data_IF_598329492385
#
_entry.id   IF_598329492385
#
_cell.length_a   1.000
_cell.length_b   1.000
_cell.length_c   1.000
_cell.angle_alpha   90.00
_cell.angle_beta   90.00
_cell.angle_gamma   90.00
#
_symmetry.space_group_name_H-M   'P 1'
#
loop_
_entity.id
_entity.type
_entity.pdbx_description
1 polymer ?
#
# COMPACT_ATOMS: atom_id res chain seq x y z
N UNK A 1 16.00 -14.32 3.67
CA UNK A 1 15.29 -15.90 3.42
C UNK A 1 13.80 -16.35 4.61
N UNK A 2 12.89 -15.45 4.52
CA UNK A 2 11.40 -15.72 4.33
C UNK A 2 11.14 -16.63 5.27
N UNK A 3 11.35 -17.82 5.91
CA UNK A 3 10.85 -18.90 6.28
C UNK A 3 9.76 -18.87 7.11
N UNK A 4 8.40 -19.80 6.59
CA UNK A 4 7.29 -19.74 7.00
C UNK A 4 7.13 -20.36 8.31
N UNK A 5 7.23 -19.66 9.26
CA UNK A 5 6.70 -20.50 10.52
C UNK A 5 5.32 -20.84 10.25
N UNK A 6 4.82 -21.84 11.36
CA UNK A 6 4.28 -22.35 11.90
C UNK A 6 2.70 -22.09 12.13
N UNK A 7 3.16 -20.95 12.94
CA UNK A 7 2.27 -20.10 14.17
C UNK A 7 1.43 -19.00 13.14
N UNK A 8 2.04 -18.58 11.98
CA UNK A 8 1.75 -17.42 11.02
C UNK A 8 0.92 -18.38 9.98
N UNK A 9 1.18 -19.76 9.63
CA UNK A 9 0.25 -20.65 8.51
C UNK A 9 -1.15 -20.56 8.94
N UNK A 10 -1.68 -20.65 10.51
CA UNK A 10 -3.29 -20.69 10.13
C UNK A 10 -3.85 -19.51 10.83
N UNK A 11 -3.09 -17.85 10.45
CA UNK A 11 -3.75 -16.64 10.84
C UNK A 11 -3.61 -15.89 9.80
N UNK A 12 -2.52 -16.39 8.75
CA UNK A 12 -3.11 -15.42 7.35
C UNK A 12 -3.22 -16.37 6.28
N UNK A 13 -3.51 -16.14 5.01
CA UNK A 13 -3.49 -16.99 3.79
C UNK A 13 -2.08 -16.73 3.45
N UNK A 14 -1.19 -17.11 4.33
CA UNK A 14 0.35 -17.16 3.70
C UNK A 14 0.91 -17.68 2.45
N UNK A 15 0.28 -18.77 1.80
CA UNK A 15 0.49 -19.17 0.56
C UNK A 15 -0.33 -18.51 -0.46
N UNK A 16 -1.41 -17.84 -0.17
CA UNK A 16 -1.78 -16.66 -1.24
C UNK A 16 -1.15 -15.30 -1.45
N UNK A 17 -0.40 -14.96 -0.07
CA UNK A 17 0.35 -14.05 0.15
C UNK A 17 1.41 -13.93 -0.93
N UNK A 18 2.55 -14.71 -0.63
CA UNK A 18 3.28 -15.52 -1.29
C UNK A 18 3.38 -15.48 -2.79
N UNK A 19 2.08 -16.11 -3.44
CA UNK A 19 1.47 -16.15 -5.11
C UNK A 19 1.52 -14.86 -5.14
N UNK A 20 1.13 -13.43 -4.56
CA UNK A 20 0.64 -12.59 -4.82
C UNK A 20 1.85 -11.46 -5.23
N UNK A 21 3.21 -11.82 -4.04
CA UNK A 21 4.48 -11.24 -4.16
C UNK A 21 5.33 -12.06 -5.34
N UNK A 22 5.40 -13.38 -5.86
CA UNK A 22 6.22 -13.81 -6.71
C UNK A 22 5.54 -12.91 -7.77
N UNK A 23 4.26 -12.82 -7.83
CA UNK A 23 3.39 -12.49 -9.00
C UNK A 23 3.56 -11.19 -9.51
N UNK A 24 4.21 -10.31 -8.37
CA UNK A 24 4.42 -8.96 -8.61
C UNK A 24 5.85 -8.74 -9.24
N UNK A 25 6.97 -9.58 -8.93
CA UNK A 25 8.12 -9.25 -9.37
C UNK A 25 8.20 -10.34 -10.38
N UNK A 26 7.83 -11.44 -10.70
CA UNK A 26 8.15 -12.07 -12.22
C UNK A 26 7.44 -11.47 -13.12
N UNK A 27 6.27 -10.65 -13.33
CA UNK A 27 4.96 -10.27 -13.98
C UNK A 27 4.56 -8.49 -13.90
N UNK A 28 4.46 -7.80 -12.91
CA UNK A 28 4.11 -6.71 -12.67
C UNK A 28 5.26 -6.02 -12.97
N UNK A 29 6.31 -5.91 -12.60
CA UNK A 29 7.57 -5.22 -12.39
C UNK A 29 8.02 -5.13 -13.75
N UNK A 30 8.39 -6.51 -14.37
CA UNK A 30 8.85 -6.38 -15.76
C UNK A 30 7.71 -5.44 -16.68
N UNK A 31 6.40 -6.13 -16.77
CA UNK A 31 5.25 -5.16 -17.34
C UNK A 31 5.55 -3.64 -17.31
N UNK A 32 5.53 -2.95 -15.98
CA UNK A 32 5.60 -1.58 -15.34
C UNK A 32 7.06 -1.20 -16.13
N UNK A 33 7.87 -1.90 -16.48
CA UNK A 33 9.41 -1.11 -16.45
C UNK A 33 9.47 -0.89 -18.11
N UNK A 34 8.58 -1.68 -18.73
CA UNK A 34 8.20 -1.36 -20.50
C UNK A 34 7.57 0.49 -20.97
N UNK A 35 7.04 1.06 -19.31
CA UNK A 35 6.94 2.29 -19.42
C UNK A 35 7.31 3.28 -18.43
N UNK A 36 7.73 3.08 -17.44
CA UNK A 36 8.69 3.31 -16.57
C UNK A 36 9.80 2.58 -16.31
N UNK A 37 11.20 3.13 -17.08
CA UNK A 37 12.16 2.46 -17.13
C UNK A 37 12.90 2.12 -15.55
N UNK A 38 12.62 2.73 -14.47
CA UNK A 38 13.39 2.55 -13.30
C UNK A 38 12.64 2.26 -11.93
N UNK A 39 11.64 1.59 -12.46
CA UNK A 39 10.54 1.33 -11.87
C UNK A 39 10.97 0.48 -10.94
N UNK A 40 11.97 -0.44 -11.44
CA UNK A 40 12.56 -1.41 -10.58
C UNK A 40 13.59 -1.21 -9.45
N UNK A 41 14.11 0.24 -9.39
CA UNK A 41 15.15 0.76 -8.47
C UNK A 41 13.90 1.14 -7.47
N UNK A 42 12.61 0.97 -6.98
CA UNK A 42 11.77 1.33 -6.04
C UNK A 42 12.22 -0.40 -5.14
N UNK A 43 12.68 -1.25 -5.42
CA UNK A 43 12.47 -2.58 -4.97
C UNK A 43 13.37 -3.33 -4.72
N UNK A 44 14.04 -4.23 -4.14
CA UNK A 44 15.14 -4.64 -4.35
C UNK A 44 15.29 -5.63 -5.28
N UNK A 45 16.22 -6.38 -5.62
CA UNK A 45 16.57 -6.57 -6.74
C UNK A 45 16.30 -8.10 -6.47
N UNK A 46 14.87 -8.50 -7.66
CA UNK A 46 14.33 -9.73 -7.42
C UNK A 46 15.52 -11.12 -8.11
N UNK A 47 15.78 -12.02 -7.24
CA UNK A 47 16.46 -13.13 -7.92
C UNK A 47 16.01 -14.67 -8.58
N UNK A 48 15.16 -14.52 -7.50
CA UNK A 48 14.66 -16.32 -8.17
C UNK A 48 13.00 -16.03 -7.47
N UNK A 49 12.37 -16.44 -7.83
CA UNK A 49 11.10 -16.72 -6.95
C UNK A 49 10.43 -18.33 -7.61
N UNK A 50 9.64 -19.09 -6.04
CA UNK A 50 8.98 -20.40 -6.88
C UNK A 50 7.98 -20.78 -5.60
N UNK A 51 6.99 -20.61 -5.99
CA UNK A 51 5.85 -21.74 -5.25
C UNK A 51 5.36 -23.06 -5.66
N UNK A 52 4.88 -23.47 -4.74
CA UNK A 52 4.70 -24.94 -5.31
C UNK A 52 3.53 -25.10 -5.07
N UNK A 53 3.08 -26.17 -5.99
CA UNK A 53 1.42 -26.34 -6.00
C UNK A 53 1.22 -26.95 -4.91
N UNK A 54 1.61 -28.07 -4.36
CA UNK A 54 1.57 -29.18 -3.09
C UNK A 54 2.48 -29.22 -2.52
N UNK A 55 3.47 -28.15 -2.32
CA UNK A 55 3.87 -28.46 -0.41
C UNK A 55 5.07 -26.49 -0.73
N UNK A 56 4.38 -25.69 0.53
CA UNK A 56 4.57 -24.54 0.73
C UNK A 56 5.64 -24.44 1.44
N UNK A 57 5.83 -25.59 1.88
CA UNK A 57 7.73 -25.07 2.60
C UNK A 57 9.19 -25.49 1.51
N UNK A 58 8.10 -25.38 0.20
CA UNK A 58 8.95 -25.65 -0.91
C UNK A 58 9.35 -23.79 -1.20
N UNK A 59 8.03 -22.79 -0.96
CA UNK A 59 7.57 -21.68 -1.21
C UNK A 59 8.64 -21.14 -1.03
N UNK A 60 10.17 -20.09 -2.14
CA UNK A 60 11.25 -19.55 -1.99
C UNK A 60 11.06 -17.79 -2.73
N UNK A 61 11.27 -16.66 -1.68
CA UNK A 61 11.64 -15.83 -2.72
C UNK A 61 12.91 -15.47 -2.20
N UNK A 62 13.99 -15.15 -3.33
CA UNK A 62 15.55 -14.18 -3.26
C UNK A 62 15.23 -13.38 -3.76
N UNK A 63 15.69 -12.51 -2.64
CA UNK A 63 15.84 -10.83 -3.07
C UNK A 63 17.42 -10.07 -2.65
N UNK A 64 17.81 -9.83 -3.14
CA UNK A 64 19.19 -8.99 -3.09
C UNK A 64 19.23 -8.31 -1.18
N UNK A 65 20.40 -8.46 -1.22
CA UNK A 65 20.33 -8.06 0.06
C UNK A 65 21.22 -6.59 0.93
N UNK A 66 19.93 -5.78 1.01
CA UNK A 66 20.20 -4.62 0.95
C UNK A 66 20.99 -4.14 1.69
N UNK A 67 21.20 -4.33 2.81
CA UNK A 67 22.35 -4.44 3.86
C UNK A 67 23.54 -3.91 3.48
N UNK A 68 24.36 -4.36 2.65
CA UNK A 68 25.58 -3.85 2.06
C UNK A 68 25.47 -2.66 1.38
N UNK A 69 24.36 -2.47 0.81
CA UNK A 69 24.32 -1.06 0.19
C UNK A 69 23.83 0.18 1.26
N UNK A 70 23.98 -0.33 2.19
CA UNK A 70 23.66 0.75 4.15
C UNK A 70 22.04 1.14 4.16
N UNK A 71 21.76 0.21 3.53
CA UNK A 71 19.82 0.24 3.68
C UNK A 71 19.15 -0.75 4.87
N UNK A 72 18.03 0.15 5.62
CA UNK A 72 17.74 -0.47 6.92
C UNK A 72 16.57 0.29 6.92
N UNK A 73 15.57 -0.68 8.06
CA UNK A 73 14.84 -0.12 8.40
C UNK A 73 14.53 1.47 8.94
N UNK A 74 13.90 2.09 8.89
CA UNK A 74 13.50 3.34 9.78
C UNK A 74 13.96 2.91 11.25
N UNK A 75 14.25 3.82 12.33
CA UNK A 75 14.86 3.87 13.76
C UNK A 75 13.87 3.99 14.76
N UNK A 76 12.71 5.11 13.98
CA UNK A 76 11.42 5.59 14.77
C UNK A 76 10.40 3.94 14.59
N UNK A 77 10.00 3.86 15.87
CA UNK A 77 8.89 2.76 15.76
C UNK A 77 7.75 3.33 15.75
N UNK A 78 6.79 5.01 15.51
CA UNK A 78 6.12 5.43 15.74
C UNK A 78 5.52 6.32 15.05
N UNK A 79 6.90 7.24 14.30
CA UNK A 79 6.34 8.42 14.27
C UNK A 79 8.06 8.83 12.83
N UNK A 80 7.90 8.51 11.74
CA UNK A 80 9.34 8.80 10.46
C UNK A 80 9.11 10.29 10.78
N UNK A 81 9.96 10.75 10.15
CA UNK A 81 10.40 12.33 9.65
C UNK A 81 9.65 12.69 8.75
N UNK A 82 9.63 13.66 8.35
CA UNK A 82 8.88 14.30 7.38
C UNK A 82 9.64 13.35 5.93
N UNK A 83 11.11 14.09 5.74
CA UNK A 83 11.87 13.37 5.01
C UNK A 83 11.70 11.88 4.69
N UNK A 84 11.68 10.94 5.20
CA UNK A 84 11.10 9.97 5.20
C UNK A 84 9.56 9.68 4.67
N UNK A 85 9.09 10.68 4.84
CA UNK A 85 7.52 10.27 4.45
C UNK A 85 7.57 10.73 3.08
N UNK A 86 7.85 12.01 2.83
CA UNK A 86 7.72 12.30 1.31
C UNK A 86 8.31 11.32 0.66
N UNK A 87 9.66 10.91 0.96
CA UNK A 87 10.46 10.16 -0.35
C UNK A 87 9.84 8.90 -0.15
N UNK A 88 9.27 8.31 0.99
CA UNK A 88 8.30 7.07 0.64
C UNK A 88 6.68 7.01 -0.34
N UNK A 89 5.94 8.33 -0.24
CA UNK A 89 5.12 8.83 -0.75
C UNK A 89 5.17 9.62 -2.58
N UNK A 90 6.99 9.72 -2.53
CA UNK A 90 7.09 9.80 -4.37
C UNK A 90 7.55 8.52 -4.77
N UNK A 91 8.11 7.51 -3.97
CA UNK A 91 8.14 5.97 -4.51
C UNK A 91 6.60 5.63 -4.86
N UNK A 92 5.94 5.80 -3.74
CA UNK A 92 4.64 5.13 -4.09
C UNK A 92 3.59 5.95 -4.88
N UNK A 93 3.77 7.38 -5.50
CA UNK A 93 3.37 7.66 -6.53
C UNK A 93 3.82 7.38 -7.83
N UNK A 94 5.25 6.89 -8.25
CA UNK A 94 5.66 6.53 -9.21
C UNK A 94 5.31 5.31 -9.66
N UNK A 95 4.61 4.32 -8.11
CA UNK A 95 4.36 3.00 -8.30
C UNK A 95 3.10 3.05 -8.81
N UNK A 96 1.84 3.85 -8.56
CA UNK A 96 0.49 3.60 -8.94
C UNK A 96 0.73 4.47 -10.02
N UNK A 97 1.38 5.06 -10.80
CA UNK A 97 1.58 5.73 -11.92
C UNK A 97 1.56 4.61 -12.64
N UNK A 98 2.15 3.65 -12.87
CA UNK A 98 2.20 2.46 -13.97
C UNK A 98 1.12 2.10 -14.13
N UNK A 99 -0.19 2.08 -13.10
CA UNK A 99 -1.24 1.42 -13.51
C UNK A 99 -1.95 2.13 -14.14
N UNK A 100 -1.94 3.49 -14.37
CA UNK A 100 -2.26 5.22 -15.18
C UNK A 100 -1.60 4.07 -16.23
N UNK A 101 -0.92 4.47 -16.67
CA UNK A 101 -0.33 4.43 -17.59
C UNK A 101 -0.46 3.05 -18.42
N UNK A 102 -0.53 1.89 -17.66
CA UNK A 102 -1.06 0.82 -17.91
C UNK A 102 -2.00 0.71 -18.81
N UNK A 103 -3.29 1.06 -18.29
CA UNK A 103 -4.66 1.36 -18.12
C UNK A 103 -4.68 2.45 -19.51
N UNK A 104 -4.05 3.51 -19.76
CA UNK A 104 -3.82 4.38 -20.64
C UNK A 104 -3.70 3.46 -22.37
N UNK A 105 -2.66 2.53 -22.34
CA UNK A 105 -2.20 1.98 -23.46
C UNK A 105 -3.01 0.95 -23.91
N UNK A 106 -3.11 -0.12 -22.89
CA UNK A 106 -3.96 -1.19 -23.12
C UNK A 106 -4.91 -1.88 -21.86
N UNK A 107 -6.04 -0.84 -21.62
CA UNK A 107 -6.79 -1.34 -20.22
C UNK A 107 -7.29 -2.85 -20.11
N UNK A 108 -7.41 -3.26 -21.26
CA UNK A 108 -8.08 -5.14 -20.96
C UNK A 108 -7.01 -5.93 -20.78
N UNK A 109 -5.14 -5.86 -21.30
CA UNK A 109 -4.26 -6.38 -20.51
C UNK A 109 -4.30 -6.14 -18.91
N UNK A 110 -4.04 -4.60 -19.49
CA UNK A 110 -3.82 -4.47 -17.47
C UNK A 110 -4.95 -5.03 -16.80
N UNK A 111 -6.11 -4.92 -16.59
CA UNK A 111 -7.06 -6.13 -16.13
C UNK A 111 -7.25 -6.81 -16.18
N UNK A 112 -6.51 -7.77 -17.00
CA UNK A 112 -6.47 -9.27 -16.65
C UNK A 112 -5.17 -9.44 -15.91
N UNK A 113 -3.98 -8.66 -15.97
CA UNK A 113 -3.07 -8.76 -14.74
C UNK A 113 -3.84 -8.86 -13.61
N UNK A 114 -4.49 -7.68 -13.13
CA UNK A 114 -5.32 -7.30 -11.92
C UNK A 114 -5.62 -8.60 -11.19
N UNK A 115 -6.63 -8.96 -12.51
CA UNK A 115 -7.56 -10.36 -12.04
C UNK A 115 -6.99 -11.42 -11.82
N UNK A 116 -5.46 -11.44 -12.26
CA UNK A 116 -4.60 -12.72 -11.78
C UNK A 116 -4.65 -12.66 -10.17
N UNK A 117 -4.33 -11.30 -9.76
CA UNK A 117 -4.03 -11.27 -8.45
C UNK A 117 -4.91 -11.76 -7.47
N UNK A 118 -4.68 -13.38 -6.46
CA UNK A 118 -5.26 -13.64 -5.51
C UNK A 118 -6.07 -13.02 -4.83
N UNK A 119 -7.10 -12.78 -4.22
CA UNK A 119 -7.96 -12.19 -3.23
C UNK A 119 -7.53 -12.69 -1.91
N UNK A 120 -6.90 -11.53 -0.96
CA UNK A 120 -6.79 -11.76 0.42
C UNK A 120 -7.43 -11.81 0.97
N UNK A 121 -8.64 -11.01 0.58
CA UNK A 121 -9.63 -10.34 1.56
C UNK A 121 -11.02 -10.99 2.10
N UNK A 122 -10.36 -12.57 1.91
CA UNK A 122 -11.61 -13.39 2.44
C UNK A 122 -12.38 -12.96 3.91
N UNK A 123 -11.58 -11.99 4.55
CA UNK A 123 -12.04 -11.76 5.94
C UNK A 123 -12.79 -10.57 5.74
N UNK A 124 -12.98 -10.11 4.69
CA UNK A 124 -14.14 -9.00 4.40
C UNK A 124 -15.36 -9.34 4.36
N UNK A 125 -15.54 -10.60 4.06
CA UNK A 125 -17.08 -11.06 4.08
C UNK A 125 -17.37 -12.16 4.75
N UNK A 126 -16.54 -12.70 5.50
CA UNK A 126 -17.04 -13.09 6.89
C UNK A 126 -16.98 -12.29 7.95
N UNK A 127 -18.44 -12.44 8.89
CA UNK A 127 -18.54 -11.64 10.13
C UNK A 127 -17.93 -12.25 10.79
N UNK A 128 -17.42 -13.59 11.12
CA UNK A 128 -17.07 -14.75 11.93
C UNK A 128 -15.81 -14.80 11.65
N UNK A 129 -15.08 -13.91 11.14
CA UNK A 129 -13.79 -13.85 10.41
C UNK A 129 -12.98 -13.19 11.60
N UNK A 130 -11.45 -13.31 12.53
CA UNK A 130 -11.45 -13.24 13.61
C UNK A 130 -10.36 -11.98 13.54
N UNK A 131 -10.03 -11.66 12.04
CA UNK A 131 -8.96 -10.78 11.38
C UNK A 131 -10.39 -9.42 11.54
N UNK A 132 -11.45 -9.64 11.06
CA UNK A 132 -12.37 -8.75 10.41
C UNK A 132 -12.69 -8.27 12.28
N UNK A 133 -13.05 -9.28 13.12
CA UNK A 133 -13.81 -9.04 14.83
C UNK A 133 -12.32 -8.16 15.12
N UNK A 134 -11.10 -8.50 15.07
CA UNK A 134 -9.98 -7.70 15.69
C UNK A 134 -9.94 -5.78 14.89
N UNK A 135 -10.65 -5.88 13.70
CA UNK A 135 -10.48 -4.48 13.46
C UNK A 135 -11.74 -4.02 14.22
N UNK A 136 -13.34 -4.52 14.16
CA UNK A 136 -14.60 -3.61 14.47
C UNK A 136 -14.14 -3.43 16.44
N UNK A 137 -13.13 -4.40 16.79
CA UNK A 137 -13.41 -4.43 18.86
C UNK A 137 -12.29 -2.64 18.69
N UNK A 138 -11.26 -2.73 17.52
CA UNK A 138 -10.31 -1.53 17.79
C UNK A 138 -10.80 -0.42 17.17
N UNK A 139 -11.49 -0.26 16.44
CA UNK A 139 -12.56 0.68 16.01
C UNK A 139 -13.50 1.23 17.21
N UNK A 140 -14.01 0.29 17.89
CA UNK A 140 -14.98 0.68 19.13
C UNK A 140 -14.54 1.11 19.71
N UNK A 141 -13.36 0.58 20.85
CA UNK A 141 -12.35 1.04 21.58
C UNK A 141 -11.76 2.78 21.19
N UNK A 142 -11.61 3.22 20.01
CA UNK A 142 -11.76 4.39 19.58
C UNK A 142 -12.77 5.55 19.37
N UNK A 143 -13.55 4.61 18.79
CA UNK A 143 -14.88 4.97 18.71
C UNK A 143 -16.06 5.55 20.15
N UNK A 144 -15.47 4.92 21.60
CA UNK A 144 -15.98 5.00 22.24
C UNK A 144 -15.19 5.93 22.88
N UNK A 145 -14.00 6.02 22.77
CA UNK A 145 -13.08 7.39 23.53
C UNK A 145 -13.78 8.81 23.11
N UNK A 146 -13.48 8.89 22.13
CA UNK A 146 -13.99 9.84 20.77
C UNK A 146 -15.21 10.54 21.03
N UNK A 147 -16.58 9.36 21.04
CA UNK A 147 -17.46 9.92 21.39
C UNK A 147 -18.23 10.20 22.68
N UNK A 148 -17.16 10.24 23.85
CA UNK A 148 -17.20 11.29 24.87
C UNK A 148 -16.60 12.43 24.91
N UNK A 149 -16.24 12.79 23.56
CA UNK A 149 -15.91 14.25 23.74
C UNK A 149 -16.50 15.24 22.60
N UNK A 150 -17.33 16.55 23.49
CA UNK A 150 -17.90 17.27 22.92
C UNK A 150 -17.57 17.74 21.46
N UNK A 151 -16.15 17.77 21.04
CA UNK A 151 -15.87 18.07 19.53
C UNK A 151 -15.83 17.18 18.72
N UNK A 152 -16.30 15.73 18.69
CA UNK A 152 -16.26 15.10 18.05
C UNK A 152 -17.81 14.41 17.69
N UNK A 153 -19.17 14.65 18.48
CA UNK A 153 -20.08 14.33 18.40
C UNK A 153 -20.43 14.20 16.88
N UNK A 154 -20.87 15.07 16.19
CA UNK A 154 -21.13 15.27 14.72
C UNK A 154 -20.55 14.76 13.90
N UNK A 155 -19.11 14.26 14.60
CA UNK A 155 -17.96 14.02 13.09
C UNK A 155 -18.02 12.22 13.37
N UNK A 156 -18.63 11.55 14.16
CA UNK A 156 -18.28 10.29 14.04
C UNK A 156 -19.76 9.39 13.51
N UNK A 157 -20.34 9.55 12.67
CA UNK A 157 -21.59 9.15 11.95
C UNK A 157 -20.89 8.34 11.35
N UNK A 158 -19.98 8.63 10.07
CA UNK A 158 -19.56 7.19 9.24
C UNK A 158 -18.92 6.12 9.89
N UNK A 159 -18.18 6.43 11.22
CA UNK A 159 -18.15 5.30 11.86
C UNK A 159 -19.13 4.58 13.04
N UNK A 160 -20.00 5.53 13.48
CA UNK A 160 -21.35 4.78 13.84
C UNK A 160 -21.88 3.98 13.16
N UNK A 161 -21.93 4.17 11.93
CA UNK A 161 -22.57 3.16 10.76
C UNK A 161 -21.83 2.48 10.26
N UNK A 162 -20.73 2.36 10.18
CA UNK A 162 -19.74 1.35 9.95
C UNK A 162 -19.62 -0.07 11.12
N UNK A 163 -19.78 0.22 12.23
CA UNK A 163 -20.10 -0.17 13.74
C UNK A 163 -21.26 -0.86 13.75
N UNK A 164 -22.24 0.11 13.21
CA UNK A 164 -23.36 -0.55 13.07
C UNK A 164 -24.05 -1.97 12.07
N UNK A 165 -22.57 -1.85 11.02
CA UNK A 165 -22.80 -2.75 10.00
C UNK A 165 -21.72 -3.04 9.52
N UNK A 166 -20.51 -3.82 10.03
CA UNK A 166 -19.52 -4.13 9.41
C UNK A 166 -19.42 -4.47 7.89
N UNK A 167 -19.95 -5.25 8.11
CA UNK A 167 -20.03 -6.41 7.00
C UNK A 167 -20.45 -5.84 5.74
N UNK A 168 -21.72 -4.89 5.64
CA UNK A 168 -22.02 -3.73 4.56
C UNK A 168 -20.68 -3.07 4.29
N UNK A 169 -20.18 -2.48 5.16
CA UNK A 169 -19.24 -1.49 4.62
C UNK A 169 -17.87 -2.08 4.68
N UNK A 170 -17.24 -2.96 5.36
CA UNK A 170 -15.95 -3.37 4.92
C UNK A 170 -15.84 -3.70 2.99
N UNK A 171 -16.42 -4.09 2.48
CA UNK A 171 -16.70 -4.22 0.99
C UNK A 171 -16.70 -2.83 0.08
N UNK A 172 -17.15 -1.78 0.89
CA UNK A 172 -16.67 -0.44 -0.07
C UNK A 172 -16.13 -0.54 0.20
N UNK A 173 -14.87 0.01 0.89
CA UNK A 173 -13.25 -0.07 0.98
C UNK A 173 -12.84 -0.42 0.00
N UNK A 174 -12.95 -1.42 -0.38
CA UNK A 174 -12.46 -2.28 -1.69
C UNK A 174 -13.16 -2.13 -2.91
N UNK A 175 -14.19 -1.37 -3.29
CA UNK A 175 -14.82 -1.23 -4.34
C UNK A 175 -13.57 -0.73 -5.73
N UNK A 176 -13.96 -1.72 -6.63
CA UNK A 176 -13.20 -1.16 -7.56
C UNK A 176 -13.77 -0.11 -8.48
N UNK A 177 -12.74 0.97 -8.68
CA UNK A 177 -13.01 2.02 -9.45
C UNK A 177 -12.61 2.26 -10.94
N UNK A 178 -13.03 1.55 -12.15
CA UNK A 178 -12.16 1.62 -13.27
C UNK A 178 -11.26 2.86 -13.74
N UNK A 179 -11.40 4.00 -13.23
CA UNK A 179 -10.75 5.46 -13.56
C UNK A 179 -9.96 5.64 -12.48
N UNK A 180 -10.20 5.44 -10.74
CA UNK A 180 -9.11 5.44 -10.02
C UNK A 180 -8.17 4.41 -9.27
N UNK A 181 -8.68 3.46 -9.56
CA UNK A 181 -8.05 2.56 -8.76
C UNK A 181 -6.86 1.93 -9.94
N UNK A 182 -5.87 1.43 -8.90
CA UNK A 182 -4.28 0.74 -9.08
C UNK A 182 -4.06 -0.41 -8.30
N UNK A 183 -2.86 -0.96 -8.85
CA UNK A 183 -2.44 -1.65 -8.07
C UNK A 183 -1.42 -0.99 -6.99
N UNK A 184 -2.37 -1.18 -5.90
CA UNK A 184 -1.93 -1.14 -4.28
C UNK A 184 -0.95 -1.85 -4.06
N UNK A 185 0.01 -1.25 -3.12
CA UNK A 185 1.03 -2.55 -2.10
C UNK A 185 -0.26 -2.89 -1.04
N UNK A 186 -1.11 -2.51 -0.32
CA UNK A 186 -2.00 -2.85 0.24
C UNK A 186 -1.71 -3.15 1.78
N UNK A 187 -0.26 -2.93 2.42
CA UNK A 187 0.65 -3.17 3.34
C UNK A 187 1.77 -1.98 3.21
N UNK A 188 1.25 -0.79 2.96
CA UNK A 188 2.10 0.00 2.76
C UNK A 188 2.29 0.95 4.16
N UNK A 189 3.16 0.70 4.95
CA UNK A 189 3.71 1.09 5.49
C UNK A 189 5.32 0.63 6.46
N UNK A 190 6.05 1.36 7.18
CA UNK A 190 7.33 1.64 7.44
C UNK A 190 8.44 0.57 7.46
N UNK A 191 7.26 -1.05 7.78
CA UNK A 191 7.97 -1.65 8.40
C UNK A 191 8.49 -2.75 7.13
N UNK A 192 7.75 -2.17 6.17
CA UNK A 192 7.55 -2.88 4.19
C UNK A 192 8.27 -1.61 3.39
N UNK A 193 9.40 -1.18 4.34
CA UNK A 193 9.88 0.03 3.65
C UNK A 193 11.40 -0.20 4.38
N UNK A 194 12.48 -0.25 3.19
CA UNK A 194 14.06 -0.06 3.26
C UNK A 194 14.57 1.33 3.23
N UNK A 195 15.01 2.16 3.71
CA UNK A 195 15.62 3.65 4.00
C UNK A 195 17.83 3.68 3.41
N UNK A 196 17.93 4.38 2.37
CA UNK A 196 19.20 4.66 2.87
C UNK A 196 19.54 5.82 3.33
N UNK A 197 20.92 6.05 3.63
CA UNK A 197 21.38 7.55 4.66
C UNK A 197 22.40 7.57 4.56
N UNK A 198 22.55 8.90 4.15
CA UNK A 198 23.97 9.32 4.65
C UNK A 198 24.35 9.84 5.86
N UNK A 199 25.61 9.51 5.93
CA UNK A 199 26.49 9.85 7.27
C UNK A 199 25.82 10.36 8.43
N UNK A 200 25.22 12.04 7.53
CA UNK A 200 24.48 12.82 8.72
C UNK A 200 23.45 12.17 9.44
N UNK A 201 22.60 10.54 8.85
CA UNK A 201 21.63 10.50 8.98
C UNK A 201 20.32 10.66 8.26
N UNK A 202 20.29 11.19 7.05
CA UNK A 202 19.12 12.00 6.55
C UNK A 202 19.30 10.67 5.48
N UNK A 203 17.68 10.66 5.25
CA UNK A 203 17.30 9.62 4.30
C UNK A 203 17.46 9.57 2.96
N UNK A 204 18.19 9.21 1.97
CA UNK A 204 18.35 9.42 0.19
C UNK A 204 17.52 8.86 -0.60
N UNK A 205 17.31 7.49 0.26
CA UNK A 205 16.88 6.30 -0.90
C UNK A 205 15.83 5.44 -0.22
N UNK A 206 14.62 4.94 -1.07
CA UNK A 206 13.52 4.20 -0.26
C UNK A 206 13.15 2.87 -1.44
N UNK A 207 13.20 2.00 -0.68
CA UNK A 207 12.86 0.58 -1.05
C UNK A 207 11.58 -0.41 -0.59
N UNK A 208 10.98 -0.35 -1.22
CA UNK A 208 9.51 -1.07 -0.92
C UNK A 208 10.11 -2.58 -1.13
N UNK A 209 9.44 -3.20 0.05
CA UNK A 209 9.63 -5.08 -0.25
C UNK A 209 8.20 -5.57 0.79
N UNK A 210 7.69 -6.68 0.63
CA UNK A 210 6.72 -7.19 1.29
C UNK A 210 5.53 -6.90 0.59
N UNK A 211 5.78 -7.36 -1.06
CA UNK A 211 4.77 -7.28 -2.12
C UNK A 211 3.79 -8.08 -1.76
N UNK A 212 2.96 -9.10 -0.76
CA UNK A 212 2.58 -10.30 -0.38
C UNK A 212 0.95 -9.77 -0.69
N UNK A 213 0.60 -8.60 0.10
CA UNK A 213 -0.76 -8.00 -0.15
C UNK A 213 -1.17 -6.91 -1.17
N UNK A 214 -0.36 -7.19 -2.79
CA UNK A 214 -0.64 -6.04 -3.84
C UNK A 214 -2.36 -6.84 -3.89
N UNK A 215 -3.19 -5.63 -3.98
CA UNK A 215 -4.55 -5.69 -4.44
C UNK A 215 -4.87 -4.22 -5.54
N UNK A 216 -5.71 -4.32 -6.62
CA UNK A 216 -6.58 -3.28 -7.39
C UNK A 216 -7.38 -2.49 -6.34
N UNK A 217 -7.39 -1.27 -6.22
CA UNK A 217 -7.85 -0.61 -4.95
C UNK A 217 -7.73 0.74 -5.33
N UNK A 218 -8.80 1.52 -4.75
CA UNK A 218 -8.22 2.53 -4.54
C UNK A 218 -6.75 3.34 -4.15
N UNK A 219 -5.94 4.45 -4.50
CA UNK A 219 -5.01 4.78 -3.89
C UNK A 219 -5.20 5.08 -2.86
N UNK A 220 -6.10 5.29 -2.38
CA UNK A 220 -6.39 5.97 -0.80
C UNK A 220 -6.05 5.37 0.27
N UNK A 221 -6.30 3.48 -0.21
CA UNK A 221 -5.83 2.57 0.39
C UNK A 221 -4.03 2.50 0.91
N UNK A 222 -3.37 2.50 0.06
CA UNK A 222 -2.05 2.53 0.74
C UNK A 222 -1.59 4.15 1.19
N UNK A 223 -2.02 4.96 0.63
CA UNK A 223 -2.13 6.51 1.27
C UNK A 223 -2.53 6.92 2.81
N UNK A 224 -3.84 6.48 2.83
CA UNK A 224 -3.85 6.81 4.38
C UNK A 224 -3.52 5.81 5.07
N UNK A 225 -3.84 4.69 5.03
CA UNK A 225 -2.70 3.59 5.83
C UNK A 225 -1.48 4.16 6.04
N UNK A 226 -0.37 4.26 5.15
CA UNK A 226 0.67 5.16 5.39
C UNK A 226 0.44 6.01 6.96
N UNK A 227 0.25 7.35 5.84
CA UNK A 227 -0.19 8.79 6.83
C UNK A 227 -0.62 8.36 8.46
N UNK A 228 -1.48 7.43 8.50
CA UNK A 228 -2.26 7.38 9.67
C UNK A 228 -1.67 6.42 10.55
N UNK A 229 -0.78 5.63 10.22
CA UNK A 229 0.28 4.59 10.50
C UNK A 229 1.54 5.08 11.06
N UNK A 230 2.28 5.79 10.13
CA UNK A 230 3.58 6.46 10.08
C UNK A 230 3.75 7.85 10.66
N UNK A 231 2.44 8.75 10.97
CA UNK A 231 2.44 10.19 11.34
C UNK A 231 2.16 10.65 12.47
N UNK A 232 2.42 11.54 13.08
CA UNK A 232 1.55 12.23 14.60
C UNK A 232 0.72 12.82 14.03
N UNK A 233 -0.22 13.62 15.15
CA UNK A 233 -1.59 14.34 14.48
C UNK A 233 -0.41 16.00 14.03
N UNK A 234 0.88 16.13 14.84
CA UNK A 234 0.90 17.71 14.62
C UNK A 234 1.21 17.80 13.04
N UNK A 235 2.07 16.54 12.68
CA UNK A 235 2.58 16.64 11.72
C UNK A 235 1.59 16.71 10.63
N UNK A 236 0.23 15.36 10.62
CA UNK A 236 -0.67 15.87 9.86
C UNK A 236 -1.17 17.55 9.38
N UNK A 237 -1.53 18.10 10.58
CA UNK A 237 -1.89 19.14 11.08
C UNK A 237 -0.97 20.31 10.10
N UNK A 238 0.41 20.43 10.23
CA UNK A 238 1.50 20.99 10.00
C UNK A 238 1.85 20.77 8.39
N UNK A 239 1.66 19.51 7.93
CA UNK A 239 2.36 19.46 7.30
C UNK A 239 1.67 17.96 5.87
N UNK A 240 -0.26 18.29 5.73
CA UNK A 240 -0.84 17.18 5.26
C UNK A 240 -0.76 17.63 3.56
N UNK A 241 -0.81 18.71 3.39
CA UNK A 241 -0.81 19.51 1.72
C UNK A 241 0.61 19.27 1.23
N UNK A 242 2.05 19.53 2.07
CA UNK A 242 3.26 19.10 1.54
C UNK A 242 3.08 17.44 1.38
N UNK A 243 2.48 16.85 2.36
CA UNK A 243 2.71 15.28 1.82
C UNK A 243 1.86 14.44 0.62
N UNK A 244 0.71 15.37 0.55
CA UNK A 244 -0.29 14.87 -0.67
C UNK A 244 0.02 14.95 -1.74
N UNK A 245 1.41 16.43 -2.13
CA UNK A 245 1.30 17.45 -2.87
C UNK A 245 2.68 16.39 -3.17
N UNK A 246 3.24 15.74 -2.75
CA UNK A 246 4.93 15.10 -3.14
C UNK A 246 4.58 13.56 -3.29
N UNK A 247 2.87 12.75 -3.00
CA UNK A 247 2.87 11.63 -3.96
C UNK A 247 2.19 12.49 -5.09
N UNK A 248 1.28 13.56 -5.40
CA UNK A 248 0.90 13.79 -6.04
C UNK A 248 1.71 14.17 -7.56
N UNK A 249 2.98 14.66 -7.19
CA UNK A 249 3.73 15.58 -8.33
C UNK A 249 4.44 14.47 -8.34
N UNK A 250 5.07 13.27 -7.76
CA UNK A 250 5.86 12.17 -8.50
C UNK A 250 4.99 11.02 -9.43
N UNK A 251 3.51 11.32 -9.11
CA UNK A 251 2.79 10.30 -9.98
C UNK A 251 2.54 11.13 -11.24
N UNK A 252 1.91 12.58 -11.69
CA UNK A 252 1.76 13.70 -12.42
C UNK A 252 3.50 13.15 -13.29
N UNK A 253 4.34 13.47 -12.78
CA UNK A 253 5.46 13.59 -13.32
C UNK A 253 6.11 12.33 -14.00
N UNK A 254 5.37 11.29 -13.26
CA UNK A 254 5.49 9.85 -13.75
C UNK A 254 5.33 9.77 -15.20
N UNK A 255 3.41 9.88 -14.54
CA UNK A 255 2.38 9.65 -16.02
C UNK A 255 2.85 10.63 -17.32
N UNK A 256 3.51 11.91 -16.74
CA UNK A 256 4.12 13.06 -17.90
C UNK A 256 5.22 12.48 -18.42
N UNK A 257 6.10 11.92 -18.04
CA UNK A 257 7.32 11.21 -18.75
C UNK A 257 7.18 9.88 -19.59
N UNK A 258 5.74 9.52 -19.87
CA UNK A 258 5.68 8.41 -20.85
C UNK A 258 5.17 8.76 -22.27
N UNK A 259 5.79 8.30 -22.86
CA UNK A 259 4.81 8.74 -24.29
C UNK A 259 3.29 9.01 -24.94
N UNK A 260 2.92 8.43 -23.70
CA UNK A 260 1.30 8.08 -24.06
C UNK A 260 0.30 9.36 -22.99
N UNK A 261 -1.12 9.58 -23.78
CA UNK A 261 -1.58 10.79 -23.00
C UNK A 261 -2.39 9.60 -21.86
N UNK A 262 -1.94 9.62 -20.51
CA UNK A 262 -2.96 9.12 -19.29
C UNK A 262 -3.66 9.89 -18.66
N UNK A 263 -4.72 9.67 -18.74
CA UNK A 263 -6.07 10.23 -17.63
C UNK A 263 -5.20 9.74 -15.91
N UNK A 264 -5.12 10.67 -15.29
CA UNK A 264 -5.22 10.30 -13.94
C UNK A 264 -6.00 11.40 -13.00
N UNK A 265 -6.67 10.86 -11.96
CA UNK A 265 -7.35 12.22 -11.10
C UNK A 265 -6.17 13.03 -10.47
N UNK A 266 -7.10 14.25 -10.55
CA UNK A 266 -6.36 15.75 -9.98
C UNK A 266 -6.59 15.70 -8.72
N UNK A 267 -5.52 16.69 -8.52
CA UNK A 267 -5.60 16.64 -6.79
C UNK A 267 -6.90 17.18 -6.62
N UNK A 268 -7.81 17.77 -6.88
CA UNK A 268 -8.81 18.43 -6.44
C UNK A 268 -10.04 17.36 -6.85
N UNK A 269 -9.63 16.35 -7.52
CA UNK A 269 -10.54 15.50 -7.47
C UNK A 269 -10.52 14.43 -6.17
N UNK A 270 -9.91 14.46 -5.33
CA UNK A 270 -9.88 13.45 -4.60
C UNK A 270 -10.76 14.34 -3.22
N UNK A 271 -11.46 12.94 -3.10
CA UNK A 271 -12.32 13.47 -1.97
C UNK A 271 -11.87 13.69 -0.89
N UNK A 272 -11.84 15.26 -0.12
CA UNK A 272 -11.48 15.70 0.50
C UNK A 272 -10.90 14.53 2.00
N UNK A 273 -9.94 14.14 1.56
CA UNK A 273 -9.54 13.56 3.10
C UNK A 273 -8.81 14.28 4.10
N UNK A 274 -9.34 15.66 3.90
CA UNK A 274 -8.69 16.67 5.29
C UNK A 274 -9.91 17.12 6.02
N UNK A 275 -11.21 16.84 5.51
CA UNK A 275 -12.21 18.07 6.35
C UNK A 275 -13.57 17.11 6.68
N UNK A 276 -13.34 15.60 6.67
CA UNK A 276 -14.98 15.02 7.24
C UNK A 276 -14.47 13.73 8.19
#
# INVERSE_FOLDING_TARGET
MQICDESSLKFNNGGIQFINEVLLYNDFLPYFSTVVSDIQDLFPKFVYGYVSTDNRFEDIIILENLSLEKYRLATSRTQLSLEHILMALRGLGKFHACSYIMKSIDKDTFLAKVNAVRDIRNWVTDPKDSFQNFIVKNCERGFKYLAGLEEYKDKLDNVRQFLANPAEWFPRFFEVNDRTSVLCHGDFCRNNMFFKYEDSGRPVNVKFFDMATIIHASPVLDIAFFLYLNTGQDQRVQHWDQMIHSYYDSLKQTCESCHHTVEFPTYEDSPNIAAD
#
